data_IF_189760894994
#
_entry.id   IF_189760894994
#
_cell.length_a   1.000
_cell.length_b   1.000
_cell.length_c   1.000
_cell.angle_alpha   90.00
_cell.angle_beta   90.00
_cell.angle_gamma   90.00
#
_symmetry.space_group_name_H-M   'P 1'
#
loop_
_entity.id
_entity.type
_entity.pdbx_description
1 polymer ?
#
# COMPACT_ATOMS: atom_id res chain seq x y z
N UNK A 1 31.56 2.23 -57.04
CA UNK A 1 30.69 3.61 -56.80
C UNK A 1 30.80 3.18 -54.30
N UNK A 2 31.75 3.74 -53.88
CA UNK A 2 31.53 3.64 -52.69
C UNK A 2 30.08 3.07 -51.99
N UNK A 3 30.42 1.99 -50.92
CA UNK A 3 29.45 1.76 -49.49
C UNK A 3 29.22 3.27 -49.19
N UNK A 4 27.85 2.98 -48.53
CA UNK A 4 27.13 3.48 -47.63
C UNK A 4 26.90 2.87 -46.41
N UNK A 5 27.96 2.33 -45.57
CA UNK A 5 27.25 2.03 -44.39
C UNK A 5 27.17 3.26 -43.46
N UNK A 6 26.97 2.99 -42.11
CA UNK A 6 26.51 4.06 -41.23
C UNK A 6 25.02 4.29 -41.57
N UNK A 7 23.89 4.31 -40.00
CA UNK A 7 24.49 4.59 -38.74
C UNK A 7 23.12 4.50 -37.73
N UNK A 8 24.02 4.26 -36.55
CA UNK A 8 23.09 4.41 -35.25
C UNK A 8 22.30 3.38 -34.38
N UNK A 9 23.13 1.96 -34.34
CA UNK A 9 22.87 1.26 -33.41
C UNK A 9 22.84 1.77 -31.87
N UNK A 10 22.43 2.67 -31.49
CA UNK A 10 21.83 3.36 -30.36
C UNK A 10 20.28 3.04 -29.77
N UNK A 11 19.87 2.12 -28.59
CA UNK A 11 19.29 2.18 -27.97
C UNK A 11 18.27 3.54 -28.09
N UNK A 12 16.61 3.14 -28.51
CA UNK A 12 15.91 4.26 -28.22
C UNK A 12 15.87 4.93 -26.94
N UNK A 13 15.74 6.01 -27.28
CA UNK A 13 16.09 6.99 -26.04
C UNK A 13 15.29 6.79 -24.43
N UNK A 14 14.17 6.19 -24.42
CA UNK A 14 12.97 5.75 -23.45
C UNK A 14 13.94 3.87 -22.48
N UNK A 15 14.69 3.26 -23.39
CA UNK A 15 15.69 1.88 -22.79
C UNK A 15 16.67 2.42 -22.45
N UNK A 16 17.40 3.43 -22.43
CA UNK A 16 18.78 3.80 -21.85
C UNK A 16 19.10 4.17 -20.58
N UNK A 17 18.79 3.49 -19.86
CA UNK A 17 19.01 3.31 -18.63
C UNK A 17 18.30 2.15 -17.89
N UNK A 18 18.05 2.50 -15.89
CA UNK A 18 17.60 1.70 -15.81
C UNK A 18 16.68 2.20 -14.53
N UNK A 19 15.41 2.38 -13.93
CA UNK A 19 14.22 2.39 -13.46
C UNK A 19 14.26 1.80 -12.41
N UNK A 20 14.47 1.85 -10.75
CA UNK A 20 13.94 1.38 -9.57
C UNK A 20 12.82 2.59 -8.89
N UNK A 21 12.06 1.53 -7.99
CA UNK A 21 11.28 1.64 -7.41
C UNK A 21 11.66 1.26 -6.22
N UNK A 22 11.37 2.52 -4.79
CA UNK A 22 11.40 2.38 -3.86
C UNK A 22 9.93 1.36 -3.08
N UNK A 23 10.50 0.68 -1.74
CA UNK A 23 9.09 -0.14 -1.28
C UNK A 23 8.31 0.22 -0.95
N UNK A 24 8.45 2.03 -0.05
CA UNK A 24 7.43 2.76 0.08
C UNK A 24 6.54 3.70 -1.31
N UNK A 25 7.51 3.39 -2.17
CA UNK A 25 6.28 3.75 -3.25
C UNK A 25 5.25 2.88 -3.65
N UNK A 26 5.67 0.89 -3.47
CA UNK A 26 4.72 0.02 -4.02
C UNK A 26 3.93 0.38 -2.36
N UNK A 27 4.54 0.29 -1.23
CA UNK A 27 3.42 0.19 -0.41
C UNK A 27 2.29 1.85 -0.31
N UNK A 28 2.46 2.47 -0.75
CA UNK A 28 1.63 3.61 -0.78
C UNK A 28 0.58 2.87 -2.17
N UNK A 29 0.82 2.35 -3.07
CA UNK A 29 -0.06 1.87 -4.11
C UNK A 29 -0.61 1.01 -3.93
N UNK A 30 -0.28 -0.46 -3.10
CA UNK A 30 -1.30 -1.14 -2.37
C UNK A 30 -1.95 -0.44 -1.43
N UNK A 31 -1.42 0.01 -0.61
CA UNK A 31 -2.52 0.89 0.39
C UNK A 31 -3.18 1.52 0.23
N UNK A 32 -3.41 2.20 -0.96
CA UNK A 32 -4.41 2.88 -1.26
C UNK A 32 -5.33 2.35 -2.27
N UNK A 33 -4.81 1.09 -2.92
CA UNK A 33 -6.07 0.08 -3.50
C UNK A 33 -6.75 -0.71 -2.62
N UNK A 34 -5.82 -1.51 -1.57
CA UNK A 34 -6.67 -1.77 -0.85
C UNK A 34 -7.61 -1.12 0.17
N UNK A 35 -7.61 0.08 0.51
CA UNK A 35 -9.03 0.88 0.80
C UNK A 35 -9.99 1.22 -0.29
N UNK A 36 -9.76 0.99 -1.15
CA UNK A 36 -10.42 1.42 -2.18
C UNK A 36 -11.73 -0.04 -2.59
N UNK A 37 -11.27 -0.98 -1.87
CA UNK A 37 -12.26 -2.21 -1.48
C UNK A 37 -13.39 -2.28 -0.60
N UNK A 38 -14.56 -1.92 -0.85
CA UNK A 38 -15.72 -2.12 -0.07
C UNK A 38 -15.49 -3.15 0.79
N UNK A 39 -15.63 -3.04 2.10
CA UNK A 39 -15.28 -3.60 3.21
C UNK A 39 -14.27 -3.53 4.02
N UNK A 40 -13.12 -3.16 3.71
CA UNK A 40 -11.80 -2.59 4.16
C UNK A 40 -12.73 -1.59 4.95
N UNK A 41 -12.53 -1.33 6.36
CA UNK A 41 -12.38 -0.02 7.40
C UNK A 41 -10.94 0.69 7.33
N UNK A 42 -10.04 -0.01 7.73
CA UNK A 42 -9.25 0.58 8.43
C UNK A 42 -7.78 -0.36 7.69
N UNK A 43 -6.43 0.57 7.78
CA UNK A 43 -5.69 -1.14 7.17
C UNK A 43 -4.34 -0.34 8.75
N UNK A 44 -3.65 -1.65 9.19
CA UNK A 44 -2.98 -1.48 10.23
C UNK A 44 -3.53 -1.60 11.26
N UNK A 45 -2.99 -1.79 12.72
CA UNK A 45 -3.60 -1.95 13.84
C UNK A 45 -4.04 -0.75 14.12
N UNK A 46 -5.42 -0.66 14.02
CA UNK A 46 -6.53 0.61 14.53
C UNK A 46 -6.84 0.21 16.27
N UNK A 47 -6.51 -0.52 16.59
CA UNK A 47 -6.72 -1.18 17.89
C UNK A 47 -6.03 -1.41 19.12
N UNK A 48 -4.37 -1.20 19.02
CA UNK A 48 -3.66 -1.34 20.53
C UNK A 48 -2.68 -0.51 20.79
N UNK A 49 -2.91 1.15 20.68
CA UNK A 49 -1.98 2.22 21.10
C UNK A 49 -3.16 3.19 21.94
N UNK A 50 -4.48 3.20 21.83
CA UNK A 50 -5.57 4.13 22.48
C UNK A 50 -6.06 3.96 23.49
N UNK A 51 -6.04 2.98 24.48
CA UNK A 51 -6.41 2.79 25.57
C UNK A 51 -5.65 3.06 26.64
N UNK A 52 -4.13 3.69 26.30
CA UNK A 52 -3.46 3.61 27.96
C UNK A 52 -2.13 5.06 27.53
N UNK A 53 -2.02 5.51 26.02
CA UNK A 53 -1.64 6.76 26.02
C UNK A 53 -2.48 8.19 26.12
N UNK A 54 -3.32 8.29 27.07
CA UNK A 54 -3.90 9.75 26.70
C UNK A 54 -3.13 10.60 27.66
N UNK A 55 -1.90 10.13 27.98
CA UNK A 55 -1.12 11.56 28.79
C UNK A 55 -0.27 11.49 28.50
N UNK A 56 0.81 11.24 27.91
CA UNK A 56 2.08 11.40 27.53
C UNK A 56 3.10 11.85 26.05
N UNK A 57 2.04 12.05 25.07
CA UNK A 57 2.59 12.44 23.81
C UNK A 57 2.22 14.39 23.87
N UNK A 58 2.14 14.97 24.72
CA UNK A 58 1.98 16.16 24.18
C UNK A 58 3.32 16.93 23.96
N UNK A 59 4.44 15.64 23.69
CA UNK A 59 5.51 17.37 23.57
C UNK A 59 6.36 16.50 22.59
N UNK A 60 6.27 15.87 21.79
CA UNK A 60 6.85 15.60 20.70
C UNK A 60 6.52 16.60 19.08
N UNK A 61 7.42 17.13 18.76
CA UNK A 61 6.78 18.28 17.61
C UNK A 61 7.32 17.66 16.44
N UNK A 62 6.36 16.38 15.83
CA UNK A 62 6.61 15.70 14.00
C UNK A 62 6.07 14.37 14.19
N UNK A 63 5.26 14.07 15.93
CA UNK A 63 4.48 12.91 15.41
C UNK A 63 3.53 12.32 14.79
N UNK A 64 3.65 11.78 13.04
CA UNK A 64 2.61 10.79 13.07
C UNK A 64 1.33 11.50 12.02
N UNK A 65 1.98 11.80 10.71
CA UNK A 65 0.64 11.17 9.59
C UNK A 65 0.68 10.21 9.84
N UNK A 66 -0.91 9.88 9.89
CA UNK A 66 -1.55 9.04 9.60
C UNK A 66 -0.63 8.43 8.12
N UNK A 67 0.18 7.41 7.82
CA UNK A 67 1.14 7.17 6.41
C UNK A 67 -0.09 6.44 6.10
N UNK A 68 -0.22 6.48 4.45
CA UNK A 68 -1.18 5.97 3.85
C UNK A 68 -1.01 4.59 3.31
N UNK A 69 0.72 4.41 3.85
CA UNK A 69 1.14 2.92 4.27
C UNK A 69 1.13 2.25 5.13
N UNK A 70 0.48 2.60 6.24
CA UNK A 70 0.46 1.74 7.74
C UNK A 70 -0.42 0.43 7.63
N UNK A 71 0.17 -0.29 8.03
CA UNK A 71 -0.36 -1.96 7.71
C UNK A 71 -0.05 -2.51 6.33
N UNK A 72 0.83 -2.08 6.06
CA UNK A 72 1.29 -2.61 4.50
C UNK A 72 2.82 -2.39 4.21
N UNK A 73 3.53 -3.73 4.29
CA UNK A 73 5.02 -3.71 3.77
C UNK A 73 4.80 -4.54 2.35
N UNK A 74 5.91 -3.60 1.84
CA UNK A 74 6.19 -4.08 0.53
C UNK A 74 7.98 -4.80 0.66
N UNK A 75 7.76 -5.99 -0.50
CA UNK A 75 9.72 -6.60 -0.75
C UNK A 75 9.56 -6.17 -2.38
N UNK A 76 10.38 -5.38 -2.49
CA UNK A 76 10.93 -4.82 -3.97
C UNK A 76 12.10 -6.00 -4.47
N UNK A 77 11.82 -6.57 -5.93
CA UNK A 77 13.22 -7.15 -6.03
C UNK A 77 13.53 -6.13 -7.28
N UNK A 78 13.90 -6.79 -8.66
CA UNK A 78 14.76 -6.29 -9.81
C UNK A 78 13.22 -6.20 -10.78
N UNK A 79 12.51 -6.91 -10.62
CA UNK A 79 11.15 -7.53 -11.33
C UNK A 79 9.89 -7.71 -10.56
N UNK A 80 10.22 -8.45 -9.61
CA UNK A 80 9.26 -8.88 -8.85
C UNK A 80 8.69 -8.25 -7.45
N UNK A 81 7.60 -8.48 -7.16
CA UNK A 81 7.33 -7.73 -5.60
C UNK A 81 6.42 -8.60 -4.77
N UNK A 82 6.46 -8.82 -3.71
CA UNK A 82 6.01 -9.48 -2.11
C UNK A 82 5.06 -8.34 -1.59
N UNK A 83 4.10 -8.39 -1.16
CA UNK A 83 3.09 -7.52 -0.56
C UNK A 83 2.53 -8.65 0.95
N UNK A 84 2.86 -7.73 2.35
CA UNK A 84 2.00 -7.96 3.72
C UNK A 84 0.90 -7.19 4.00
N UNK A 85 -0.20 -7.64 3.50
CA UNK A 85 -1.49 -6.19 4.23
C UNK A 85 -1.73 -6.93 5.43
N UNK A 86 -1.91 -5.88 6.26
CA UNK A 86 -2.89 -5.93 7.63
C UNK A 86 -3.55 -5.17 7.87
N UNK A 87 -5.21 -5.71 7.25
CA UNK A 87 -6.53 -4.84 7.25
C UNK A 87 -7.93 -4.91 8.41
N UNK A 88 -8.41 -4.03 8.63
CA UNK A 88 -9.46 -4.21 9.56
C UNK A 88 -10.77 -3.62 8.54
N UNK A 89 -11.85 -4.71 8.69
CA UNK A 89 -12.84 -4.88 7.97
C UNK A 89 -14.08 -4.59 8.34
N UNK A 90 -15.01 -4.76 8.23
CA UNK A 90 -16.43 -4.15 8.89
C UNK A 90 -17.10 -5.32 9.13
N UNK A 91 -18.07 -5.56 9.92
CA UNK A 91 -18.89 -6.39 10.52
C UNK A 91 -19.85 -6.25 9.19
N UNK A 92 -20.48 -7.75 9.11
CA UNK A 92 -20.92 -8.49 8.35
C UNK A 92 -20.56 -9.03 6.87
N UNK A 93 -19.78 -8.40 6.74
CA UNK A 93 -19.13 -8.69 5.12
C UNK A 93 -18.39 -10.33 4.99
N UNK A 94 -18.33 -10.95 4.02
CA UNK A 94 -17.45 -11.72 3.89
C UNK A 94 -15.84 -11.51 3.82
N UNK A 95 -15.08 -12.22 5.07
CA UNK A 95 -13.69 -11.47 5.09
C UNK A 95 -13.05 -12.64 3.80
N UNK A 96 -13.37 -13.56 3.77
CA UNK A 96 -13.43 -14.34 2.54
C UNK A 96 -12.99 -13.63 0.99
N UNK A 97 -14.60 -13.06 0.54
CA UNK A 97 -14.56 -11.65 -0.44
C UNK A 97 -13.66 -10.55 -0.17
N UNK A 98 -14.02 -10.36 0.65
CA UNK A 98 -12.87 -9.04 1.02
C UNK A 98 -11.21 -8.91 0.86
N UNK A 99 -11.07 -10.01 1.12
CA UNK A 99 -9.39 -10.40 0.96
C UNK A 99 -9.35 -10.55 -0.37
N UNK A 100 -9.93 -11.71 -1.43
CA UNK A 100 -9.72 -11.78 -2.39
C UNK A 100 -9.91 -10.49 -2.65
N UNK A 101 -10.99 -9.67 -3.07
CA UNK A 101 -11.54 -8.41 -3.93
C UNK A 101 -10.02 -7.09 -3.95
N UNK A 102 -9.33 -7.82 -2.53
CA UNK A 102 -7.98 -6.83 -1.86
C UNK A 102 -6.87 -7.05 -2.73
N UNK A 103 -6.63 -8.73 -2.70
CA UNK A 103 -5.87 -9.16 -3.67
C UNK A 103 -5.89 -8.95 -5.04
N UNK A 104 -6.72 -9.03 -5.94
CA UNK A 104 -7.13 -8.15 -6.85
C UNK A 104 -6.94 -6.89 -7.06
N UNK A 105 -7.43 -6.42 -6.60
CA UNK A 105 -7.31 -4.76 -6.68
C UNK A 105 -5.43 -4.29 -6.60
N UNK A 106 -5.27 -4.94 -5.35
CA UNK A 106 -3.76 -4.34 -5.33
C UNK A 106 -2.73 -5.33 -6.22
N UNK A 107 -3.06 -6.19 -6.74
CA UNK A 107 -1.66 -7.23 -7.52
C UNK A 107 -2.36 -6.16 -8.84
N UNK A 108 -3.81 -5.29 -9.21
CA UNK A 108 -3.95 -5.11 -10.74
C UNK A 108 -3.18 -3.86 -10.42
N UNK A 109 -3.54 -2.78 -9.41
CA UNK A 109 -2.79 -1.64 -9.41
C UNK A 109 -1.30 -1.47 -9.42
N UNK A 110 -1.05 -2.16 -8.43
CA UNK A 110 0.74 -2.40 -8.32
C UNK A 110 1.38 -2.63 -10.14
N UNK A 111 0.86 -3.65 -10.43
CA UNK A 111 1.17 -4.52 -11.99
C UNK A 111 1.47 -3.31 -13.01
N UNK A 112 0.21 -2.84 -13.23
CA UNK A 112 -0.18 -1.36 -13.86
C UNK A 112 0.27 -0.36 -13.36
N UNK A 113 1.01 0.18 -12.43
CA UNK A 113 1.41 1.22 -12.45
C UNK A 113 2.92 1.16 -12.40
N UNK A 114 3.50 -0.07 -11.87
CA UNK A 114 4.78 -0.14 -11.91
C UNK A 114 5.93 -0.99 -12.57
N UNK A 115 4.83 -1.83 -13.22
CA UNK A 115 5.56 -2.90 -14.31
C UNK A 115 6.30 -3.76 -13.56
N UNK A 116 6.12 -4.21 -12.55
CA UNK A 116 6.48 -4.92 -11.43
C UNK A 116 5.64 -5.87 -11.54
N UNK A 117 5.70 -7.78 -11.14
CA UNK A 117 5.38 -8.77 -11.32
C UNK A 117 4.74 -9.37 -10.22
N UNK A 118 3.60 -9.28 -9.22
CA UNK A 118 3.31 -9.46 -7.79
C UNK A 118 2.87 -11.25 -7.56
N UNK A 119 4.34 -11.87 -7.04
CA UNK A 119 4.17 -12.83 -6.63
C UNK A 119 3.28 -13.16 -5.69
N UNK A 120 2.89 -12.58 -4.66
CA UNK A 120 1.90 -12.85 -3.95
C UNK A 120 1.71 -11.29 -2.95
N UNK A 121 0.42 -11.77 -2.46
CA UNK A 121 -0.46 -10.78 -1.36
C UNK A 121 -0.92 -11.34 -0.32
N UNK A 122 0.10 -11.38 0.78
CA UNK A 122 -0.33 -11.96 1.94
C UNK A 122 -2.01 -10.33 3.11
N UNK A 123 -2.47 -11.20 3.48
CA UNK A 123 -3.20 -10.53 4.02
C UNK A 123 -3.96 -11.02 5.79
N UNK A 124 -3.47 -10.12 6.34
CA UNK A 124 -3.86 -10.76 7.84
C UNK A 124 -4.40 -9.46 8.14
N UNK A 125 -5.77 -10.18 8.58
CA UNK A 125 -7.31 -9.35 9.26
C UNK A 125 -6.60 -9.53 10.67
N UNK A 126 -6.83 -7.99 11.08
CA UNK A 126 -6.18 -7.53 12.61
C UNK A 126 -7.51 -7.24 13.57
N UNK A 127 -8.46 -6.60 12.98
CA UNK A 127 -9.61 -6.57 13.91
C UNK A 127 -10.90 -6.31 13.01
N UNK A 128 -12.30 -6.55 13.08
CA UNK A 128 -13.57 -6.69 12.73
C UNK A 128 -14.27 -5.58 13.02
N UNK A 129 -14.33 -4.07 12.68
CA UNK A 129 -15.21 -2.87 12.73
C UNK A 129 -16.35 -2.83 13.61
N UNK A 130 -16.87 -2.82 15.06
CA UNK A 130 -18.55 -2.63 14.84
C UNK A 130 -19.42 -1.65 14.91
N UNK A 131 -20.64 -2.07 14.51
CA UNK A 131 -21.56 -0.60 14.38
C UNK A 131 -21.21 0.58 15.45
N UNK A 132 -21.66 -0.08 16.49
CA UNK A 132 -21.16 0.68 17.93
C UNK A 132 -20.14 1.25 17.98
N UNK A 133 -19.02 0.68 18.00
CA UNK A 133 -17.89 1.36 18.11
C UNK A 133 -17.10 3.07 16.88
N UNK A 134 -17.08 3.76 17.64
CA UNK A 134 -16.73 5.28 17.51
C UNK A 134 -15.96 5.13 16.55
N UNK A 135 -16.23 5.59 15.32
CA UNK A 135 -14.66 5.66 14.24
C UNK A 135 -13.91 6.93 15.02
N UNK A 136 -12.48 6.27 15.02
CA UNK A 136 -11.31 6.49 15.37
C UNK A 136 -11.07 7.87 14.21
N UNK A 137 -11.70 9.05 14.21
CA UNK A 137 -11.47 9.95 13.70
C UNK A 137 -9.67 10.16 13.43
N UNK A 138 -8.94 10.63 12.70
CA UNK A 138 -7.48 11.09 12.77
C UNK A 138 -7.89 12.69 13.00
N UNK A 139 -7.47 12.91 14.51
CA UNK A 139 -8.01 14.52 14.66
C UNK A 139 -7.58 15.57 13.83
N UNK A 140 -8.49 15.96 13.31
CA UNK A 140 -8.61 16.99 12.37
C UNK A 140 -8.27 18.31 13.13
N UNK A 141 -6.91 18.33 13.35
CA UNK A 141 -6.37 19.99 14.22
C UNK A 141 -7.00 21.13 13.54
N UNK A 142 -8.46 21.71 13.86
CA UNK A 142 -8.65 23.20 13.56
C UNK A 142 -7.42 23.82 14.70
N UNK A 143 -7.23 25.15 13.91
CA UNK A 143 -5.83 25.49 14.05
C UNK A 143 -5.73 26.53 15.38
#
# INVERSE_FOLDING_TARGET
MTESASGGFGKEPGDRGRTSIADGVVEKIAGLAAREVVGVHAMGSGSGLSRTFGAVRDRVPGGGKASVSRGVKAEVGETQTALDLEIVVDYGVSIRDVARAVRENVISAVERMTGLEVVEVNIAVSDVKLPDEPDEEPESRLQ
#
